data_IF_452704952375
#
_entry.id   IF_452704952375
#
_cell.length_a   1.000
_cell.length_b   1.000
_cell.length_c   1.000
_cell.angle_alpha   90.00
_cell.angle_beta   90.00
_cell.angle_gamma   90.00
#
_symmetry.space_group_name_H-M   'P 1'
#
loop_
_entity.id
_entity.type
_entity.pdbx_description
1 polymer ?
#
# COMPACT_ATOMS: atom_id res chain seq x y z
N UNK A 1 -4.70 -0.58 18.60
CA UNK A 1 -4.40 -0.18 17.71
C UNK A 1 -4.23 1.67 17.66
N UNK A 2 -4.00 2.03 17.19
CA UNK A 2 -3.45 2.93 17.37
C UNK A 2 -3.55 4.75 15.73
N UNK A 3 -4.22 5.50 16.11
CA UNK A 3 -4.63 6.38 14.92
C UNK A 3 -3.27 6.94 14.27
N UNK A 4 -2.75 7.41 13.16
CA UNK A 4 -2.03 8.63 12.49
C UNK A 4 -2.54 9.76 13.16
N UNK A 5 -1.56 10.79 13.55
CA UNK A 5 -1.75 12.18 13.65
C UNK A 5 -0.51 12.81 13.70
N UNK A 6 -1.28 14.42 12.85
CA UNK A 6 0.12 15.10 12.29
C UNK A 6 0.47 16.14 13.47
N UNK A 7 1.58 15.85 13.56
CA UNK A 7 2.04 16.61 14.91
C UNK A 7 2.43 17.60 14.34
N UNK A 8 2.71 19.00 14.98
CA UNK A 8 3.04 20.05 14.07
C UNK A 8 4.25 20.55 14.79
N UNK A 9 5.42 20.42 13.66
CA UNK A 9 7.00 20.88 13.83
C UNK A 9 7.02 22.25 13.98
N UNK A 10 6.78 22.54 13.16
CA UNK A 10 7.22 24.65 13.03
C UNK A 10 5.74 24.81 11.72
N UNK A 11 6.00 26.35 12.41
CA UNK A 11 5.49 27.10 11.25
C UNK A 11 6.26 27.34 10.35
N UNK A 12 6.07 27.84 8.65
CA UNK A 12 6.89 28.13 7.61
C UNK A 12 7.62 29.14 8.31
N UNK A 13 8.42 29.84 8.10
CA UNK A 13 9.38 31.38 8.04
C UNK A 13 8.95 31.98 7.20
N UNK A 14 9.11 33.34 7.45
CA UNK A 14 8.91 34.81 6.21
C UNK A 14 9.47 34.19 4.98
N UNK A 15 11.12 33.67 5.29
CA UNK A 15 12.23 33.80 4.66
C UNK A 15 12.83 32.24 4.96
N UNK A 16 13.30 31.58 4.12
CA UNK A 16 13.57 30.48 4.66
C UNK A 16 15.37 30.80 4.50
N UNK A 17 15.53 29.64 5.40
CA UNK A 17 17.14 29.42 5.93
C UNK A 17 17.64 28.17 5.10
N UNK A 18 19.39 28.51 4.60
CA UNK A 18 20.01 27.74 3.86
C UNK A 18 20.99 27.21 4.32
N UNK A 19 21.64 27.51 5.49
CA UNK A 19 21.96 27.25 6.40
C UNK A 19 22.78 25.78 6.14
N UNK A 20 23.36 25.63 6.56
CA UNK A 20 24.05 24.14 6.84
C UNK A 20 23.38 23.07 5.24
N UNK A 21 23.13 23.61 4.25
CA UNK A 21 22.42 22.92 2.70
C UNK A 21 23.71 22.72 2.15
N UNK A 22 24.51 23.59 1.97
CA UNK A 22 25.65 23.25 1.06
C UNK A 22 25.79 23.62 0.08
N UNK A 23 26.53 22.73 -1.41
CA UNK A 23 25.48 22.72 -2.37
C UNK A 23 24.63 21.82 -3.08
N UNK A 24 23.32 22.82 -3.34
CA UNK A 24 22.30 22.00 -3.30
C UNK A 24 21.89 21.26 -4.74
N UNK A 25 21.86 20.01 -5.16
CA UNK A 25 21.36 19.80 -6.66
C UNK A 25 20.49 18.99 -6.58
N UNK A 26 19.41 19.48 -7.89
CA UNK A 26 18.00 19.19 -7.83
C UNK A 26 17.61 18.35 -8.88
N UNK A 27 17.10 17.15 -8.91
CA UNK A 27 17.11 16.48 -10.02
C UNK A 27 16.17 16.74 -10.90
N UNK A 28 16.21 16.22 -12.33
CA UNK A 28 15.33 16.99 -13.34
C UNK A 28 14.05 15.60 -13.34
N UNK A 29 13.70 15.10 -12.06
CA UNK A 29 12.80 14.01 -12.23
C UNK A 29 11.33 14.84 -12.68
N UNK A 30 11.27 15.83 -12.40
CA UNK A 30 10.53 16.64 -12.48
C UNK A 30 10.91 18.12 -12.94
N UNK A 31 10.67 18.60 -14.09
CA UNK A 31 11.48 19.83 -14.98
C UNK A 31 11.33 21.12 -14.51
N UNK A 32 9.56 20.82 -14.40
CA UNK A 32 8.19 22.41 -13.89
C UNK A 32 9.07 22.71 -12.44
N UNK A 33 8.83 21.78 -11.20
CA UNK A 33 9.25 21.76 -9.80
C UNK A 33 10.81 21.91 -9.70
N UNK A 34 11.24 21.24 -10.86
CA UNK A 34 13.11 21.63 -10.46
C UNK A 34 13.28 22.73 -10.99
N UNK A 35 12.58 23.70 -11.94
CA UNK A 35 12.90 24.65 -11.92
C UNK A 35 12.14 25.81 -10.75
N UNK A 36 11.30 25.79 -10.38
CA UNK A 36 10.58 26.51 -9.24
C UNK A 36 11.56 26.70 -8.47
N UNK A 37 12.34 25.36 -8.07
CA UNK A 37 12.58 25.01 -6.46
C UNK A 37 14.24 25.86 -6.88
N UNK A 38 14.92 25.70 -8.35
CA UNK A 38 16.18 26.37 -8.37
C UNK A 38 15.82 27.90 -8.55
N UNK A 39 14.93 28.39 -8.68
CA UNK A 39 14.47 30.02 -8.47
C UNK A 39 14.50 30.23 -7.27
N UNK A 40 13.61 29.45 -6.36
CA UNK A 40 13.75 30.44 -4.76
C UNK A 40 14.50 29.68 -3.95
N UNK A 41 15.44 28.88 -4.54
CA UNK A 41 16.46 28.35 -3.84
C UNK A 41 18.00 29.72 -4.15
N UNK A 42 18.19 29.81 -5.45
CA UNK A 42 18.74 31.00 -5.84
C UNK A 42 18.27 32.23 -5.12
N UNK A 43 17.21 32.07 -5.31
CA UNK A 43 16.90 33.91 -4.40
C UNK A 43 16.96 33.78 -2.88
N UNK A 44 16.98 32.90 -2.01
CA UNK A 44 17.82 32.62 -0.84
C UNK A 44 19.05 32.40 -0.53
N UNK A 45 19.73 32.63 -1.97
CA UNK A 45 21.15 32.96 -1.91
C UNK A 45 21.91 31.58 -2.04
N UNK A 46 21.09 30.35 -2.39
CA UNK A 46 21.82 29.11 -2.05
C UNK A 46 22.83 28.90 -3.38
N UNK A 47 23.53 27.96 -3.01
CA UNK A 47 24.28 27.43 -4.06
C UNK A 47 23.78 26.38 -4.85
N UNK A 48 22.58 26.44 -5.57
CA UNK A 48 21.76 25.27 -6.32
C UNK A 48 22.14 25.25 -7.67
N UNK A 49 21.84 23.65 -8.20
CA UNK A 49 21.98 23.66 -9.72
C UNK A 49 20.61 22.24 -10.05
N UNK A 50 20.55 22.25 -10.96
CA UNK A 50 19.64 21.05 -11.53
C UNK A 50 20.93 20.31 -12.31
N UNK A 51 20.76 18.88 -12.00
CA UNK A 51 21.44 17.64 -12.63
C UNK A 51 20.71 16.72 -12.72
N UNK A 52 20.95 15.99 -13.98
CA UNK A 52 20.34 14.44 -14.24
C UNK A 52 20.47 13.22 -12.70
N UNK A 53 22.01 13.37 -11.94
CA UNK A 53 22.56 12.76 -11.19
C UNK A 53 23.24 13.77 -10.28
N UNK A 54 23.00 12.99 -8.96
CA UNK A 54 24.22 13.34 -7.69
C UNK A 54 25.06 13.36 -8.35
N UNK A 55 26.07 14.66 -8.00
CA UNK A 55 27.29 14.82 -8.06
C UNK A 55 28.09 14.46 -7.37
N UNK A 56 29.49 14.22 -7.08
CA UNK A 56 30.12 14.23 -5.64
C UNK A 56 30.24 15.25 -4.87
N UNK A 57 30.31 16.45 -5.30
CA UNK A 57 30.26 17.60 -4.23
C UNK A 57 28.49 17.97 -4.11
N UNK A 58 27.58 17.06 -4.26
CA UNK A 58 26.54 17.70 -3.50
C UNK A 58 26.45 17.72 -1.69
N UNK A 59 26.07 18.71 -1.25
CA UNK A 59 25.84 18.40 0.29
C UNK A 59 24.22 18.00 0.48
N UNK A 60 23.28 19.03 -0.34
CA UNK A 60 22.09 18.61 -0.13
C UNK A 60 21.53 17.74 -1.73
N UNK A 61 20.36 17.06 -1.75
CA UNK A 61 19.77 16.33 -2.86
C UNK A 61 18.84 16.18 -2.95
N UNK A 62 18.03 17.27 -3.73
CA UNK A 62 16.60 17.09 -3.98
C UNK A 62 15.98 16.56 -4.82
N UNK A 63 15.36 15.43 -4.72
CA UNK A 63 14.89 14.35 -5.94
C UNK A 63 13.63 14.40 -6.26
N UNK A 64 13.36 15.03 -7.65
CA UNK A 64 11.61 15.70 -7.86
C UNK A 64 11.01 14.55 -8.67
N UNK A 65 11.29 13.09 -8.61
CA UNK A 65 10.77 11.96 -9.11
C UNK A 65 9.14 11.98 -8.45
N UNK A 66 9.28 12.19 -7.38
CA UNK A 66 7.75 11.99 -6.86
C UNK A 66 6.91 13.08 -7.37
N UNK A 67 7.30 14.25 -7.68
CA UNK A 67 6.49 15.22 -8.66
C UNK A 67 5.80 14.49 -10.19
N UNK A 68 6.85 13.91 -10.45
CA UNK A 68 6.61 13.61 -12.38
C UNK A 68 5.45 12.31 -12.12
N UNK A 69 4.92 12.70 -13.84
CA UNK A 69 4.23 11.69 -14.39
C UNK A 69 4.34 10.49 -14.84
N UNK A 70 5.34 9.83 -14.49
CA UNK A 70 5.83 8.74 -14.07
C UNK A 70 5.26 7.53 -13.74
N UNK A 71 4.78 5.98 -14.10
CA UNK A 71 3.95 5.23 -13.66
C UNK A 71 4.57 4.87 -11.92
N UNK A 72 3.80 4.78 -11.36
CA UNK A 72 4.00 4.75 -9.55
C UNK A 72 5.05 3.74 -9.59
N UNK A 73 5.42 2.61 -9.88
CA UNK A 73 6.39 1.57 -9.78
C UNK A 73 8.18 2.24 -10.04
N UNK A 74 7.92 2.95 -11.12
CA UNK A 74 9.45 3.38 -11.81
C UNK A 74 9.43 4.71 -11.44
N UNK A 75 8.39 5.34 -10.82
CA UNK A 75 8.94 6.76 -10.13
C UNK A 75 9.02 6.66 -8.79
N UNK A 76 9.03 5.73 -7.93
CA UNK A 76 9.54 5.10 -6.73
C UNK A 76 11.00 4.08 -6.70
N UNK A 77 11.19 3.54 -7.92
CA UNK A 77 12.39 2.89 -8.54
C UNK A 77 13.70 3.98 -8.73
N UNK A 78 12.66 4.74 -9.20
CA UNK A 78 14.41 5.91 -9.98
C UNK A 78 14.39 6.79 -8.41
N UNK A 79 12.99 7.32 -8.09
CA UNK A 79 14.40 7.96 -6.19
C UNK A 79 15.03 7.05 -5.11
N UNK A 80 14.80 5.83 -5.19
CA UNK A 80 15.46 5.07 -5.09
C UNK A 80 16.85 5.27 -4.87
N UNK A 81 17.19 4.58 -6.89
CA UNK A 81 18.61 4.98 -7.27
C UNK A 81 18.87 6.11 -7.40
N UNK A 82 18.35 7.41 -7.27
CA UNK A 82 18.89 8.34 -7.06
C UNK A 82 19.53 8.32 -5.67
N UNK A 83 18.96 8.01 -4.91
CA UNK A 83 18.56 8.08 -2.89
C UNK A 83 20.50 7.25 -2.77
N UNK A 84 20.55 6.35 -3.54
CA UNK A 84 21.73 5.17 -3.11
C UNK A 84 22.85 5.94 -4.25
N UNK A 85 22.51 6.46 -5.33
CA UNK A 85 23.81 6.92 -5.98
C UNK A 85 24.28 8.52 -5.24
N UNK A 86 23.33 9.18 -4.42
CA UNK A 86 24.16 10.41 -3.86
C UNK A 86 25.29 9.83 -2.89
N UNK A 87 26.23 11.17 -2.95
CA UNK A 87 27.33 10.66 -1.50
C UNK A 87 26.40 10.58 -0.20
N UNK A 88 27.28 9.47 0.02
CA UNK A 88 26.88 8.45 1.54
C UNK A 88 26.66 9.86 2.82
N UNK A 89 27.54 11.36 2.92
CA UNK A 89 27.18 12.05 3.69
C UNK A 89 26.46 13.16 2.91
N UNK A 90 25.59 13.29 2.24
CA UNK A 90 24.42 14.30 1.67
C UNK A 90 23.26 13.89 2.44
N UNK A 91 22.62 15.12 2.69
CA UNK A 91 21.05 14.83 2.79
C UNK A 91 20.57 14.62 1.53
N UNK A 92 19.66 13.58 1.45
CA UNK A 92 18.61 13.75 0.01
C UNK A 92 17.12 13.92 0.77
N UNK A 93 16.15 13.94 -0.23
CA UNK A 93 15.33 14.91 0.07
C UNK A 93 14.28 14.14 -0.91
N UNK A 94 13.22 13.37 -0.39
CA UNK A 94 12.62 12.61 -1.55
C UNK A 94 11.07 13.39 -1.35
N UNK A 95 10.87 14.38 -2.00
CA UNK A 95 9.74 15.12 -2.50
C UNK A 95 8.40 14.65 -3.23
N UNK A 96 7.35 14.25 -2.84
CA UNK A 96 6.31 13.82 -3.04
C UNK A 96 4.78 14.38 -3.16
N UNK A 97 4.00 14.23 -3.98
CA UNK A 97 2.23 14.44 -4.00
C UNK A 97 1.77 13.75 -2.84
N UNK A 98 1.62 14.49 -1.80
CA UNK A 98 0.17 14.48 -0.83
C UNK A 98 -1.36 14.47 -1.13
N UNK A 99 -1.24 14.93 -2.13
CA UNK A 99 -2.08 15.60 -2.96
C UNK A 99 -2.37 15.68 -4.87
N UNK A 100 -3.08 15.09 -5.33
CA UNK A 100 -2.86 15.44 -6.79
C UNK A 100 -4.82 15.05 -7.66
N UNK A 101 -4.45 15.84 -8.55
CA UNK A 101 -5.38 15.95 -9.73
C UNK A 101 -5.92 14.90 -9.85
N UNK A 102 -5.09 13.99 -10.74
CA UNK A 102 -4.52 12.44 -10.82
C UNK A 102 -4.88 11.39 -9.39
N UNK A 103 -5.18 10.50 -9.16
CA UNK A 103 -4.57 9.39 -8.21
C UNK A 103 -3.18 8.60 -8.41
N UNK A 104 -2.95 8.48 -9.74
CA UNK A 104 -2.11 7.95 -9.62
C UNK A 104 -0.87 8.87 -9.82
N UNK A 105 -0.51 10.26 -9.58
CA UNK A 105 0.54 11.38 -9.11
C UNK A 105 0.66 11.51 -7.64
N UNK A 106 -0.16 10.73 -7.00
CA UNK A 106 -0.13 10.63 -5.63
C UNK A 106 1.13 9.94 -5.15
N UNK A 107 2.23 10.28 -4.25
CA UNK A 107 3.13 9.73 -3.47
C UNK A 107 3.23 8.64 -2.48
N UNK A 108 4.46 8.35 -2.18
CA UNK A 108 4.33 7.50 -0.72
C UNK A 108 6.25 7.12 -0.78
N UNK A 109 6.60 7.92 -0.73
CA UNK A 109 8.25 8.00 -0.66
C UNK A 109 8.35 8.20 0.95
N UNK A 110 8.03 8.46 2.23
CA UNK A 110 8.33 8.19 3.46
C UNK A 110 8.73 6.78 4.04
N UNK A 111 7.82 5.64 3.36
CA UNK A 111 8.31 3.66 4.04
C UNK A 111 9.34 3.98 3.24
N UNK A 112 9.31 4.29 1.82
CA UNK A 112 10.85 3.90 0.93
C UNK A 112 12.02 4.50 1.78
N UNK A 113 12.01 6.17 1.88
CA UNK A 113 12.68 6.68 2.76
C UNK A 113 13.58 6.08 4.22
N UNK A 114 12.06 5.73 5.32
CA UNK A 114 12.76 4.88 6.45
C UNK A 114 13.53 3.59 6.56
N UNK A 115 12.96 2.83 5.10
CA UNK A 115 13.79 1.48 4.99
C UNK A 115 15.20 1.96 4.35
N UNK A 116 15.38 2.96 3.55
CA UNK A 116 16.89 3.43 3.25
C UNK A 116 17.66 3.20 4.54
N UNK A 117 17.10 4.30 5.58
CA UNK A 117 17.64 4.35 6.76
C UNK A 117 18.17 3.55 7.49
N UNK A 118 17.35 2.74 7.43
CA UNK A 118 17.59 1.32 8.40
C UNK A 118 19.11 0.50 7.78
N UNK A 119 18.46 -0.17 6.24
CA UNK A 119 19.31 -0.65 5.30
C UNK A 119 21.01 0.02 5.31
N UNK A 120 20.35 1.59 5.33
CA UNK A 120 22.08 1.96 4.80
C UNK A 120 21.96 3.13 5.97
N UNK A 121 22.97 2.44 7.54
CA UNK A 121 23.37 3.21 8.30
C UNK A 121 24.41 4.28 8.12
N UNK A 122 23.68 5.15 8.24
CA UNK A 122 24.63 6.44 8.56
C UNK A 122 23.93 7.59 7.25
N UNK A 123 23.49 7.07 6.08
CA UNK A 123 22.70 7.69 4.80
C UNK A 123 21.50 8.71 5.58
N UNK A 124 21.50 10.02 5.29
CA UNK A 124 20.26 11.56 5.52
C UNK A 124 19.93 10.79 4.61
N UNK A 125 18.58 10.64 4.54
CA UNK A 125 17.36 10.55 3.19
C UNK A 125 16.05 10.62 4.04
N UNK A 126 15.17 11.40 3.39
CA UNK A 126 14.09 12.00 4.30
C UNK A 126 13.24 12.16 2.94
N UNK A 127 11.94 11.84 3.28
CA UNK A 127 10.46 11.87 2.70
C UNK A 127 9.94 13.59 3.06
N UNK A 128 9.70 14.50 1.84
CA UNK A 128 8.54 15.59 1.99
C UNK A 128 7.69 15.28 0.93
N UNK A 129 6.33 14.65 1.91
CA UNK A 129 4.95 14.76 1.74
C UNK A 129 4.04 16.17 1.06
N UNK A 130 3.86 16.96 0.10
CA UNK A 130 3.38 17.87 -0.17
C UNK A 130 2.32 17.99 -0.55
N UNK A 131 1.42 18.79 0.37
CA UNK A 131 -0.28 18.68 0.72
C UNK A 131 -1.10 19.64 -0.19
N UNK A 132 -0.25 20.61 -0.61
CA UNK A 132 -0.42 22.07 -1.16
C UNK A 132 -0.45 22.35 -3.04
N UNK A 133 -0.44 20.87 -3.71
CA UNK A 133 -0.17 20.78 -5.20
C UNK A 133 1.23 21.34 -5.38
N UNK A 134 1.14 22.12 -6.35
CA UNK A 134 2.39 21.74 -7.51
C UNK A 134 2.81 23.91 -7.47
N UNK A 135 2.12 24.05 -6.83
CA UNK A 135 2.62 25.71 -7.18
C UNK A 135 3.54 26.47 -6.29
N UNK A 136 3.35 27.89 -6.20
CA UNK A 136 4.24 28.63 -5.31
C UNK A 136 3.90 27.81 -3.51
N UNK A 137 3.24 27.83 -3.17
CA UNK A 137 3.27 27.22 -1.77
C UNK A 137 3.83 25.85 -1.86
N UNK A 138 3.58 25.68 -2.74
CA UNK A 138 4.38 24.39 -2.71
C UNK A 138 5.73 24.31 -2.82
N UNK A 139 6.52 25.21 -3.45
CA UNK A 139 7.96 25.41 -3.71
C UNK A 139 8.35 25.96 -2.18
N UNK A 140 7.50 26.74 -1.71
CA UNK A 140 8.04 27.53 -0.29
C UNK A 140 7.90 26.53 0.67
N UNK A 141 6.98 25.63 0.55
CA UNK A 141 6.83 24.88 1.64
C UNK A 141 8.38 23.98 1.65
N UNK A 142 8.47 23.46 0.42
CA UNK A 142 9.88 22.82 0.32
C UNK A 142 10.84 23.36 1.18
N UNK A 143 11.18 24.44 0.40
CA UNK A 143 12.16 25.12 0.60
C UNK A 143 12.66 25.45 1.93
N UNK A 144 11.71 25.66 2.85
CA UNK A 144 11.78 26.78 4.17
C UNK A 144 11.49 25.36 5.16
N UNK A 145 11.46 23.70 4.55
CA UNK A 145 11.78 22.61 5.07
C UNK A 145 13.56 21.86 5.68
N UNK A 146 14.28 22.40 4.24
CA UNK A 146 15.48 21.48 4.04
C UNK A 146 16.20 22.20 5.09
N UNK A 147 16.24 22.73 5.69
CA UNK A 147 16.87 23.24 6.60
C UNK A 147 17.24 22.90 7.80
N UNK A 148 15.94 22.88 8.04
CA UNK A 148 14.86 22.89 9.51
C UNK A 148 14.83 21.20 10.05
N UNK A 149 14.71 19.80 8.89
CA UNK A 149 14.63 18.44 9.23
C UNK A 149 15.58 17.97 8.92
N UNK A 150 16.05 17.02 10.06
CA UNK A 150 16.31 15.48 10.02
C UNK A 150 15.60 14.33 9.86
N UNK A 151 14.02 14.38 9.45
CA UNK A 151 13.02 13.59 9.56
C UNK A 151 12.51 13.90 8.27
N UNK A 152 11.37 12.58 8.47
CA UNK A 152 9.93 13.05 7.32
C UNK A 152 9.04 13.93 7.56
N UNK A 153 8.65 14.98 6.67
CA UNK A 153 7.57 15.74 7.08
C UNK A 153 6.34 15.70 6.11
N UNK A 154 5.32 16.05 6.62
CA UNK A 154 3.75 16.11 5.80
C UNK A 154 4.12 18.07 5.93
N UNK A 155 3.94 18.60 4.92
CA UNK A 155 3.63 19.54 4.48
C UNK A 155 2.20 20.60 3.47
N UNK A 156 1.81 21.05 4.47
CA UNK A 156 0.22 21.78 4.00
C UNK A 156 -0.06 23.12 5.22
N UNK A 157 -0.81 23.68 4.97
CA UNK A 157 -1.66 24.67 5.65
C UNK A 157 -0.89 25.73 6.52
N UNK A 158 0.61 25.87 5.33
CA UNK A 158 1.18 26.70 6.33
C UNK A 158 2.16 26.33 7.25
N UNK A 159 2.14 24.57 7.49
CA UNK A 159 3.18 24.41 8.61
C UNK A 159 3.75 23.31 8.10
N UNK A 160 4.87 22.28 8.66
CA UNK A 160 5.44 21.38 8.76
C UNK A 160 5.12 20.39 9.18
N UNK A 161 4.71 19.27 9.76
CA UNK A 161 4.01 18.37 10.70
C UNK A 161 4.76 16.84 10.56
N UNK A 162 5.02 16.10 11.63
CA UNK A 162 5.31 14.84 12.20
C UNK A 162 4.54 13.88 11.96
N UNK A 163 4.43 12.73 11.46
CA UNK A 163 3.27 11.55 11.37
C UNK A 163 4.05 10.90 12.64
N UNK A 164 3.29 10.88 13.27
CA UNK A 164 3.07 10.55 15.11
C UNK A 164 2.11 9.40 15.22
N UNK A 165 2.26 8.39 16.16
CA UNK A 165 1.13 7.30 16.63
C UNK A 165 0.11 8.35 17.34
N UNK A 166 -1.48 8.70 17.27
CA UNK A 166 -1.60 9.06 18.50
C UNK A 166 -2.24 8.00 19.16
N UNK A 167 -3.21 8.27 19.91
CA UNK A 167 -3.86 7.43 21.41
C UNK A 167 -3.90 5.89 21.03
N UNK A 168 -4.09 5.05 22.27
CA UNK A 168 -4.45 4.05 21.72
C UNK A 168 -6.32 4.04 21.69
N UNK A 169 -6.55 3.64 20.70
CA UNK A 169 -7.91 3.53 20.27
C UNK A 169 -8.82 2.18 20.64
N UNK A 170 -10.00 2.66 21.34
CA UNK A 170 -10.57 1.83 22.01
C UNK A 170 -12.00 0.91 20.50
N UNK A 171 -12.58 -0.44 21.35
CA UNK A 171 -13.36 -0.84 20.16
C UNK A 171 -14.69 0.44 20.08
N UNK A 172 -15.27 0.48 18.84
CA UNK A 172 -16.30 1.23 19.05
C UNK A 172 -17.53 0.72 19.69
N UNK A 173 -18.22 1.49 20.56
CA UNK A 173 -19.59 1.04 21.51
C UNK A 173 -20.70 0.92 20.71
N UNK A 174 -20.63 1.46 19.66
CA UNK A 174 -21.90 1.40 19.00
C UNK A 174 -22.01 0.46 17.84
N UNK A 175 -22.78 -0.80 17.85
CA UNK A 175 -22.83 -1.43 16.71
C UNK A 175 -24.17 -0.55 15.62
N UNK A 176 -23.13 -0.17 14.23
CA UNK A 176 -24.15 0.06 12.76
C UNK A 176 -24.69 -1.09 12.94
N UNK A 177 -26.29 -1.35 12.52
CA UNK A 177 -27.14 -1.69 11.57
C UNK A 177 -27.03 -1.80 10.02
N UNK A 178 -26.30 -2.38 9.55
CA UNK A 178 -26.07 -2.05 7.72
C UNK A 178 -27.09 -2.78 7.45
N UNK A 179 -27.87 -2.19 6.48
CA UNK A 179 -28.79 -2.33 5.20
C UNK A 179 -28.17 -3.57 4.72
N UNK A 180 -29.26 -4.65 4.24
CA UNK A 180 -28.38 -5.79 3.37
C UNK A 180 -28.38 -5.56 1.99
N UNK A 181 -28.43 -4.46 1.62
CA UNK A 181 -28.45 -3.65 0.14
C UNK A 181 -27.32 -3.48 -0.28
N UNK A 182 -25.73 -3.53 0.37
CA UNK A 182 -24.32 -3.31 0.08
C UNK A 182 -24.26 -4.16 -0.98
N UNK A 183 -22.99 -3.73 -2.07
CA UNK A 183 -22.48 -4.90 -2.97
C UNK A 183 -21.20 -4.07 -2.69
N UNK A 184 -20.33 -5.28 -2.26
CA UNK A 184 -18.76 -5.19 -2.01
C UNK A 184 -17.91 -5.67 -3.16
N UNK A 185 -16.52 -5.21 -3.86
CA UNK A 185 -15.74 -5.79 -4.08
C UNK A 185 -14.75 -5.95 -3.69
N UNK A 186 -14.32 -6.96 -3.41
CA UNK A 186 -13.15 -7.38 -2.71
C UNK A 186 -12.33 -8.21 -3.44
N UNK A 187 -10.98 -6.83 -3.76
CA UNK A 187 -9.63 -7.75 -4.28
C UNK A 187 -8.83 -8.38 -3.47
N UNK A 188 -8.22 -9.79 -3.70
CA UNK A 188 -7.48 -10.54 -3.19
C UNK A 188 -8.46 -11.31 -1.99
N UNK A 189 -9.55 -11.13 -2.17
CA UNK A 189 -10.48 -11.55 -0.87
C UNK A 189 -11.00 -12.91 -0.80
N UNK A 190 -10.65 -13.77 -1.66
CA UNK A 190 -11.04 -15.31 -1.60
C UNK A 190 -10.33 -16.23 -1.07
N UNK A 191 -9.26 -15.25 -0.43
CA UNK A 191 -7.99 -16.13 0.47
C UNK A 191 -7.54 -15.85 1.46
N UNK A 192 -6.45 -15.98 2.72
CA UNK A 192 -6.30 -15.62 3.44
C UNK A 192 -7.23 -14.27 4.31
N UNK A 193 -6.33 -13.53 4.83
CA UNK A 193 -6.62 -12.57 5.71
C UNK A 193 -7.25 -11.58 5.16
N UNK A 194 -7.39 -11.40 3.68
CA UNK A 194 -8.23 -11.00 3.25
C UNK A 194 -9.91 -11.12 3.51
N UNK A 195 -10.21 -12.67 3.30
CA UNK A 195 -11.15 -13.15 3.20
C UNK A 195 -11.49 -13.42 4.96
N UNK A 196 -11.14 -13.11 5.34
CA UNK A 196 -11.20 -13.23 7.07
C UNK A 196 -12.12 -11.86 7.22
N UNK A 197 -11.68 -11.29 6.71
CA UNK A 197 -12.07 -9.56 7.08
C UNK A 197 -13.07 -9.33 6.75
N UNK A 198 -13.33 -9.74 5.19
CA UNK A 198 -14.41 -10.09 4.43
C UNK A 198 -15.83 -10.41 4.87
N UNK A 199 -15.46 -11.95 5.42
CA UNK A 199 -16.70 -12.42 5.71
C UNK A 199 -17.17 -11.61 7.30
N UNK A 200 -16.36 -11.35 7.85
CA UNK A 200 -16.67 -10.84 9.34
C UNK A 200 -17.31 -9.51 8.67
N UNK A 201 -17.40 -8.64 7.60
CA UNK A 201 -17.79 -7.71 7.02
C UNK A 201 -18.95 -7.98 6.72
N UNK A 202 -19.40 -9.18 5.89
CA UNK A 202 -20.55 -9.80 5.77
C UNK A 202 -21.27 -10.82 6.61
N UNK A 203 -20.49 -11.13 8.02
CA UNK A 203 -21.73 -11.22 9.18
C UNK A 203 -22.53 -10.09 9.55
N UNK A 204 -22.11 -8.87 9.65
CA UNK A 204 -22.17 -7.91 9.86
C UNK A 204 -23.24 -7.29 9.33
N UNK A 205 -23.47 -7.11 7.82
CA UNK A 205 -24.07 -6.14 7.00
C UNK A 205 -24.80 -7.06 6.25
N UNK A 206 -24.62 -8.41 5.99
CA UNK A 206 -25.02 -9.03 4.86
C UNK A 206 -25.15 -8.85 3.31
N UNK A 207 -25.72 -8.50 2.10
CA UNK A 207 -25.39 -8.34 0.86
C UNK A 207 -24.54 -9.27 0.01
N UNK A 208 -23.85 -8.10 -0.73
CA UNK A 208 -23.47 -9.15 -2.10
C UNK A 208 -21.97 -8.96 -2.21
N UNK A 209 -21.17 -9.93 -1.74
CA UNK A 209 -19.27 -9.63 -2.17
C UNK A 209 -18.88 -10.37 -3.20
N UNK A 210 -18.10 -9.92 -4.26
CA UNK A 210 -17.36 -9.83 -5.34
C UNK A 210 -16.15 -10.18 -5.12
N UNK A 211 -15.72 -11.20 -4.99
CA UNK A 211 -13.84 -11.67 -5.23
C UNK A 211 -13.81 -12.01 -6.29
N UNK A 212 -12.29 -11.00 -6.31
CA UNK A 212 -11.52 -10.65 -7.37
C UNK A 212 -9.92 -11.31 -6.75
N UNK A 213 -9.46 -12.38 -8.08
CA UNK A 213 -8.30 -12.69 -7.45
C UNK A 213 -7.93 -13.00 -8.90
N UNK A 214 -6.52 -13.67 -8.98
CA UNK A 214 -6.09 -14.35 -10.18
C UNK A 214 -5.68 -16.06 -10.18
N UNK A 215 -5.93 -16.41 -8.77
CA UNK A 215 -6.10 -18.05 -8.78
C UNK A 215 -7.11 -18.23 -9.71
N UNK A 216 -6.95 -19.86 -10.69
CA UNK A 216 -7.54 -20.51 -10.91
C UNK A 216 -8.52 -20.96 -9.70
N UNK A 217 -10.14 -21.14 -9.80
CA UNK A 217 -11.02 -21.96 -9.05
C UNK A 217 -10.92 -23.64 -9.99
N UNK A 218 -10.15 -24.18 -9.42
CA UNK A 218 -10.61 -26.02 -10.07
C UNK A 218 -11.23 -26.62 -8.80
N UNK A 219 -12.12 -26.90 -9.08
CA UNK A 219 -12.71 -28.18 -8.76
C UNK A 219 -11.86 -29.46 -8.43
N UNK A 220 -12.14 -29.92 -6.85
CA UNK A 220 -10.98 -30.76 -6.82
C UNK A 220 -11.44 -31.96 -7.42
N UNK A 221 -10.25 -32.77 -8.46
CA UNK A 221 -11.08 -34.02 -9.32
C UNK A 221 -11.11 -35.49 -8.30
N UNK A 222 -12.66 -35.94 -8.68
CA UNK A 222 -13.09 -37.21 -7.79
C UNK A 222 -11.82 -37.95 -8.06
N UNK A 223 -11.09 -37.97 -8.64
CA UNK A 223 -10.39 -39.23 -8.58
C UNK A 223 -8.59 -39.29 -7.99
N UNK A 224 -8.79 -38.20 -7.23
CA UNK A 224 -7.34 -37.43 -6.18
C UNK A 224 -7.95 -37.22 -5.07
N UNK A 225 -7.04 -37.99 -4.20
CA UNK A 225 -7.13 -38.12 -2.73
C UNK A 225 -7.12 -36.67 -2.31
N UNK A 226 -8.18 -35.96 -1.21
CA UNK A 226 -7.62 -34.41 -0.95
C UNK A 226 -6.91 -34.70 0.09
N UNK A 227 -5.45 -33.33 0.32
CA UNK A 227 -5.03 -33.65 0.73
C UNK A 227 -4.86 -31.58 0.73
N UNK A 228 -4.23 -30.91 1.87
CA UNK A 228 -3.39 -29.73 1.87
C UNK A 228 -2.01 -29.86 1.60
N UNK A 229 -1.54 -30.43 1.81
CA UNK A 229 -0.01 -31.04 1.37
C UNK A 229 0.49 -30.91 0.40
N UNK A 230 0.85 -29.73 -0.58
CA UNK A 230 1.54 -29.35 -1.30
C UNK A 230 2.56 -30.02 -1.96
N UNK A 231 3.56 -31.04 -1.23
CA UNK A 231 4.65 -31.94 -1.11
C UNK A 231 3.97 -33.21 -1.71
N UNK A 232 2.94 -33.79 -0.76
CA UNK A 232 2.23 -35.07 -1.20
C UNK A 232 1.64 -34.65 -2.47
N UNK A 233 0.89 -33.67 -2.98
CA UNK A 233 0.23 -33.36 -3.63
C UNK A 233 1.00 -33.73 -5.43
N UNK A 234 1.95 -32.92 -4.91
CA UNK A 234 2.99 -32.71 -6.61
C UNK A 234 3.27 -34.29 -6.73
N UNK A 235 3.88 -35.22 -5.39
CA UNK A 235 4.41 -36.57 -5.65
C UNK A 235 3.12 -37.49 -6.05
N UNK A 236 1.62 -37.19 -5.74
CA UNK A 236 1.25 -38.06 -6.36
C UNK A 236 0.59 -37.98 -7.75
N UNK A 237 0.62 -36.63 -8.30
CA UNK A 237 0.99 -36.27 -10.14
C UNK A 237 1.76 -36.56 -11.01
N UNK A 238 2.65 -36.47 -9.95
CA UNK A 238 3.87 -36.96 -10.48
C UNK A 238 4.18 -38.47 -11.19
N UNK A 239 3.51 -39.10 -9.95
CA UNK A 239 3.30 -40.48 -10.68
C UNK A 239 2.22 -41.24 -11.36
N UNK A 240 1.59 -40.08 -11.94
CA UNK A 240 0.14 -39.94 -12.79
C UNK A 240 0.72 -39.24 -14.08
N UNK A 241 1.49 -38.38 -14.35
CA UNK A 241 2.29 -37.71 -14.82
C UNK A 241 1.65 -38.28 -16.26
N UNK A 242 1.33 -37.16 -17.28
CA UNK A 242 0.96 -37.64 -18.54
C UNK A 242 -0.55 -38.86 -19.23
N UNK A 243 -1.51 -38.93 -17.69
CA UNK A 243 -2.20 -39.88 -17.79
C UNK A 243 -3.32 -38.35 -18.22
N UNK A 244 -4.71 -39.12 -18.71
CA UNK A 244 -5.61 -38.16 -18.85
C UNK A 244 -6.03 -36.72 -18.05
N UNK A 245 -5.83 -35.89 -18.60
CA UNK A 245 -6.09 -34.32 -17.95
C UNK A 245 -4.75 -33.88 -16.23
N UNK A 246 -3.98 -35.04 -15.95
CA UNK A 246 -2.31 -34.63 -15.61
C UNK A 246 -1.35 -34.25 -16.74
N UNK A 247 -1.17 -32.95 -16.02
CA UNK A 247 0.27 -32.48 -16.47
C UNK A 247 1.30 -33.39 -16.75
N UNK A 248 2.29 -33.70 -17.51
CA UNK A 248 3.49 -34.14 -17.93
C UNK A 248 4.83 -33.67 -16.93
N UNK A 249 4.54 -32.64 -17.31
CA UNK A 249 6.19 -31.59 -16.93
C UNK A 249 6.25 -31.45 -15.34
N UNK A 250 7.60 -31.34 -14.59
CA UNK A 250 7.33 -30.77 -13.08
C UNK A 250 6.75 -29.67 -13.28
N UNK A 251 7.06 -28.68 -13.91
CA UNK A 251 6.36 -27.59 -13.72
C UNK A 251 5.40 -26.92 -13.92
N UNK A 252 4.38 -27.58 -14.51
CA UNK A 252 3.24 -27.84 -14.96
C UNK A 252 2.17 -28.77 -14.06
N UNK A 253 3.03 -29.59 -13.42
CA UNK A 253 2.47 -30.28 -12.21
C UNK A 253 2.27 -29.62 -10.99
N UNK A 254 3.43 -28.66 -10.62
CA UNK A 254 3.58 -27.61 -9.47
C UNK A 254 2.75 -26.69 -9.52
N UNK A 255 2.12 -26.12 -11.23
CA UNK A 255 1.48 -25.15 -11.39
C UNK A 255 -0.14 -25.97 -10.80
N UNK A 256 -0.22 -26.80 -11.60
CA UNK A 256 -1.88 -27.83 -10.91
C UNK A 256 -1.90 -27.77 -9.75
N UNK A 257 -0.59 -28.29 -8.92
CA UNK A 257 -0.78 -28.30 -7.33
C UNK A 257 -1.47 -27.02 -6.61
N UNK A 258 -0.54 -26.37 -7.05
CA UNK A 258 -1.04 -25.05 -6.19
C UNK A 258 -2.65 -24.60 -6.78
N UNK A 259 -3.12 -24.50 -8.04
CA UNK A 259 -4.14 -24.33 -8.38
C UNK A 259 -5.20 -25.13 -7.93
N UNK A 260 -4.99 -26.00 -7.32
CA UNK A 260 -6.29 -27.40 -6.73
C UNK A 260 -6.57 -26.86 -5.35
N UNK A 261 -5.09 -26.65 -4.68
CA UNK A 261 -5.11 -25.89 -3.46
C UNK A 261 -6.14 -24.86 -3.27
N UNK A 262 -5.48 -23.99 -4.52
CA UNK A 262 -5.78 -22.68 -4.33
C UNK A 262 -7.52 -22.61 -4.60
N UNK A 263 -8.05 -23.63 -5.76
CA UNK A 263 -9.81 -23.79 -5.45
C UNK A 263 -10.30 -24.28 -4.63
N UNK A 264 -9.68 -25.10 -3.74
CA UNK A 264 -10.32 -25.87 -2.31
C UNK A 264 -10.63 -24.50 -1.49
N UNK A 265 -9.29 -23.86 -1.27
CA UNK A 265 -9.43 -22.52 -0.41
C UNK A 265 -9.89 -21.24 -0.58
N UNK A 266 -10.76 -21.64 -2.69
CA UNK A 266 -11.67 -20.02 -2.53
C UNK A 266 -13.37 -20.92 -2.52
N UNK A 267 -13.16 -22.10 -2.74
CA UNK A 267 -14.79 -22.62 -2.12
C UNK A 267 -14.91 -23.08 -0.92
N UNK A 268 -13.49 -22.90 -0.16
CA UNK A 268 -14.46 -22.64 1.37
C UNK A 268 -15.12 -21.84 1.79
N UNK A 269 -14.02 -20.74 0.94
CA UNK A 269 -14.12 -19.14 1.40
C UNK A 269 -15.61 -19.10 1.00
N UNK A 270 -16.15 -19.51 0.02
CA UNK A 270 -17.68 -19.31 -0.30
C UNK A 270 -18.70 -19.93 0.74
N UNK A 271 -17.74 -21.05 0.97
CA UNK A 271 -19.15 -21.92 1.94
C UNK A 271 -19.17 -21.17 3.08
N UNK A 272 -18.14 -20.60 3.46
CA UNK A 272 -18.14 -19.45 5.10
C UNK A 272 -19.20 -18.24 4.61
N UNK A 273 -18.80 -17.62 3.14
CA UNK A 273 -19.84 -16.80 3.48
C UNK A 273 -21.58 -17.01 3.43
N UNK A 274 -21.56 -18.18 2.78
CA UNK A 274 -22.94 -18.70 2.45
C UNK A 274 -23.31 -18.94 4.40
N UNK A 275 -22.54 -19.62 4.91
CA UNK A 275 -22.76 -20.16 6.34
C UNK A 275 -23.10 -18.89 7.06
N UNK A 276 -22.41 -17.05 6.94
CA UNK A 276 -23.22 -16.23 7.54
C UNK A 276 -24.58 -15.15 7.07
N UNK A 277 -25.08 -15.99 6.13
CA UNK A 277 -25.84 -15.34 5.18
C UNK A 277 -25.75 -14.73 3.94
N UNK A 278 -24.48 -14.39 3.70
CA UNK A 278 -24.42 -13.51 2.63
C UNK A 278 -24.00 -13.99 1.18
N UNK A 279 -24.41 -13.78 0.11
CA UNK A 279 -23.93 -14.12 -1.54
C UNK A 279 -22.43 -13.25 -1.89
N UNK A 280 -21.88 -14.91 -1.84
CA UNK A 280 -20.45 -14.52 -2.58
C UNK A 280 -20.22 -14.76 -4.02
N UNK A 281 -19.69 -14.05 -4.96
CA UNK A 281 -19.26 -14.75 -6.03
C UNK A 281 -17.41 -14.54 -6.41
N UNK A 282 -17.01 -15.42 -6.53
CA UNK A 282 -15.53 -15.11 -7.12
C UNK A 282 -15.42 -15.49 -8.99
N UNK A 283 -14.47 -14.65 -9.23
CA UNK A 283 -13.94 -14.14 -10.01
C UNK A 283 -13.06 -14.19 -10.68
N UNK A 284 -11.74 -14.87 -11.04
CA UNK A 284 -10.68 -15.09 -11.53
C UNK A 284 -10.28 -13.47 -12.80
N UNK A 285 -9.80 -12.72 -11.91
CA UNK A 285 -9.62 -11.27 -13.01
C UNK A 285 -8.28 -10.83 -12.32
N UNK A 286 -7.60 -10.92 -13.92
CA UNK A 286 -6.60 -9.85 -12.98
C UNK A 286 -6.52 -7.81 -13.31
N UNK A 287 -5.95 -7.57 -12.12
CA UNK A 287 -6.66 -6.50 -12.09
C UNK A 287 -5.71 -5.54 -12.94
N UNK A 288 -4.87 -5.89 -13.94
CA UNK A 288 -4.30 -5.12 -14.42
C UNK A 288 -4.87 -4.82 -15.75
N UNK A 289 -6.12 -5.67 -15.89
CA UNK A 289 -7.08 -5.44 -17.05
C UNK A 289 -8.48 -4.45 -16.60
N UNK A 290 -8.31 -3.41 -16.87
CA UNK A 290 -9.88 -3.18 -16.77
C UNK A 290 -10.88 -3.69 -16.88
N UNK A 291 -10.92 -4.01 -18.38
CA UNK A 291 -11.99 -4.83 -18.91
C UNK A 291 -12.80 -6.01 -18.51
N UNK A 292 -11.98 -6.88 -17.58
CA UNK A 292 -12.02 -7.84 -17.06
C UNK A 292 -12.82 -7.42 -15.84
N UNK A 293 -12.16 -6.42 -14.71
CA UNK A 293 -12.88 -5.83 -13.67
C UNK A 293 -14.46 -5.13 -14.24
N UNK A 294 -14.68 -4.63 -15.19
CA UNK A 294 -16.44 -4.14 -15.52
C UNK A 294 -16.78 -5.64 -15.93
N UNK A 295 -16.34 -6.33 -16.64
CA UNK A 295 -17.18 -7.17 -17.38
C UNK A 295 -17.78 -8.48 -15.99
N UNK A 296 -16.57 -8.33 -14.80
CA UNK A 296 -16.69 -9.04 -13.87
C UNK A 296 -17.62 -8.25 -12.21
N UNK A 297 -17.91 -6.84 -12.45
CA UNK A 297 -18.40 -6.21 -11.83
C UNK A 297 -20.13 -6.32 -12.34
N UNK A 298 -19.78 -6.09 -13.80
CA UNK A 298 -21.38 -5.96 -14.58
C UNK A 298 -22.16 -7.54 -14.60
N UNK A 299 -21.37 -8.65 -14.53
CA UNK A 299 -21.69 -10.01 -14.64
C UNK A 299 -22.45 -10.41 -12.78
N UNK A 300 -22.02 -9.84 -11.78
CA UNK A 300 -21.99 -10.36 -10.41
C UNK A 300 -22.89 -9.49 -10.00
N UNK A 301 -23.23 -8.23 -10.31
CA UNK A 301 -24.43 -7.33 -9.87
C UNK A 301 -25.50 -7.61 -9.92
N UNK A 302 -26.40 -7.92 -9.06
CA UNK A 302 -28.04 -8.12 -9.40
C UNK A 302 -28.09 -6.36 -10.36
N UNK A 303 -29.09 -6.65 -11.55
CA UNK A 303 -29.50 -5.57 -12.18
C UNK A 303 -30.57 -4.52 -10.70
N UNK A 304 -29.59 -3.12 -11.43
CA UNK A 304 -29.45 -2.04 -10.73
C UNK A 304 -29.02 -1.21 -9.59
N UNK A 305 -28.42 -2.36 -8.83
CA UNK A 305 -27.02 -1.81 -8.14
C UNK A 305 -25.81 -1.75 -8.23
N UNK A 306 -25.59 -1.11 -7.56
CA UNK A 306 -24.34 -0.26 -7.47
C UNK A 306 -23.03 -0.76 -6.68
N UNK A 307 -21.79 -0.37 -6.67
CA UNK A 307 -20.81 -1.13 -5.92
C UNK A 307 -20.72 -0.15 -4.67
N UNK A 308 -20.92 -0.20 -3.43
CA UNK A 308 -20.91 0.82 -2.29
C UNK A 308 -19.99 -0.03 -1.45
N UNK A 309 -18.84 -0.74 -1.37
CA UNK A 309 -18.34 -0.82 -0.66
C UNK A 309 -16.93 -1.54 -1.60
N UNK A 310 -15.40 -1.41 -1.36
CA UNK A 310 -14.43 -1.98 -1.72
C UNK A 310 -13.49 -2.45 -0.39
N UNK A 311 -13.44 -3.39 -0.54
CA UNK A 311 -11.88 -4.13 0.32
C UNK A 311 -10.88 -4.32 -0.44
N UNK A 312 -9.50 -3.56 -0.51
CA UNK A 312 -8.71 -3.52 -1.38
C UNK A 312 -7.68 -4.38 -0.62
N UNK A 313 -7.48 -6.03 -0.98
CA UNK A 313 -6.36 -7.01 -0.20
C UNK A 313 -5.46 -7.71 -1.36
N UNK A 314 -5.69 -6.82 -2.13
CA UNK A 314 -4.66 -7.90 -3.39
C UNK A 314 -3.14 -7.06 -2.98
N UNK A 315 -2.36 -8.16 -3.23
CA UNK A 315 -1.04 -7.50 -2.98
C UNK A 315 0.00 -9.28 -3.14
N UNK A 316 1.54 -8.55 -3.85
CA UNK A 316 2.22 -9.68 -3.26
C UNK A 316 3.50 -9.16 -2.41
N UNK A 317 4.41 -10.06 -2.58
CA UNK A 317 5.95 -9.24 -2.03
C UNK A 317 6.78 -9.47 -2.96
N UNK A 318 7.87 -8.98 -3.15
CA UNK A 318 9.38 -9.22 -4.24
C UNK A 318 10.10 -8.22 -3.02
N UNK A 319 10.88 -9.06 -1.94
CA UNK A 319 11.83 -8.96 -0.96
C UNK A 319 12.91 -8.56 -1.54
N UNK A 320 13.93 -7.67 -1.30
CA UNK A 320 15.04 -7.74 -1.69
C UNK A 320 15.79 -6.62 -0.59
N UNK A 321 16.96 -6.23 -0.64
CA UNK A 321 17.79 -5.23 -0.09
C UNK A 321 17.91 -4.31 -1.18
N UNK A 322 17.76 -2.80 -0.78
CA UNK A 322 18.10 -1.60 -1.18
C UNK A 322 18.89 -1.83 -2.42
N UNK A 323 20.03 -2.28 -2.38
CA UNK A 323 20.72 -2.53 -3.18
C UNK A 323 20.49 -3.60 -4.75
N UNK A 324 19.57 -4.25 -4.58
CA UNK A 324 19.21 -5.23 -5.34
C UNK A 324 17.77 -4.55 -5.71
N UNK A 325 16.72 -4.12 -5.11
CA UNK A 325 16.01 -3.64 -5.69
C UNK A 325 15.79 -3.26 -7.53
N UNK A 326 15.13 -3.65 -7.97
CA UNK A 326 14.89 -3.48 -9.07
C UNK A 326 13.79 -2.59 -9.94
N UNK A 327 13.46 -1.88 -11.42
CA UNK A 327 12.00 -1.66 -11.34
C UNK A 327 11.04 -2.70 -11.36
N UNK A 328 11.55 -4.14 -12.19
CA UNK A 328 11.05 -5.22 -12.10
C UNK A 328 10.40 -5.31 -10.53
N UNK A 329 10.58 -5.23 -9.49
CA UNK A 329 10.77 -6.06 -8.30
C UNK A 329 9.74 -5.00 -7.81
N UNK A 330 9.57 -3.33 -7.83
CA UNK A 330 8.89 -2.62 -7.52
C UNK A 330 7.43 -2.66 -8.45
N UNK A 331 7.50 -2.79 -9.58
CA UNK A 331 6.16 -3.46 -10.52
C UNK A 331 5.37 -4.26 -9.94
N UNK A 332 6.08 -5.31 -9.78
CA UNK A 332 5.35 -7.05 -9.30
C UNK A 332 4.64 -6.20 -7.74
N UNK A 333 4.68 -5.60 -7.02
CA UNK A 333 4.43 -5.11 -5.74
C UNK A 333 3.34 -4.36 -6.14
N UNK A 334 3.80 -3.18 -7.02
CA UNK A 334 3.06 -2.28 -7.13
C UNK A 334 1.51 -2.21 -8.52
N UNK A 335 1.90 -3.56 -9.05
CA UNK A 335 0.76 -3.61 -9.97
C UNK A 335 -0.24 -3.99 -9.52
N UNK A 336 -0.55 -5.59 -8.33
CA UNK A 336 -1.76 -5.62 -7.99
C UNK A 336 -2.18 -4.66 -6.87
N UNK A 337 -1.52 -3.86 -6.49
CA UNK A 337 -1.50 -2.96 -5.05
C UNK A 337 -1.91 -1.46 -5.66
N UNK A 338 -1.34 -1.28 -6.12
CA UNK A 338 -0.98 0.31 -6.90
C UNK A 338 -2.24 0.27 -8.19
N UNK A 339 -1.64 -0.02 -9.04
CA UNK A 339 -2.34 0.07 -10.58
C UNK A 339 -3.26 -0.57 -10.34
N UNK A 340 -3.34 -2.00 -9.87
CA UNK A 340 -5.10 -2.53 -10.05
C UNK A 340 -6.36 -2.26 -9.17
N UNK A 341 -5.76 -1.29 -7.84
CA UNK A 341 -6.69 -0.31 -7.56
C UNK A 341 -7.08 1.04 -7.85
N UNK A 342 -6.15 1.45 -8.54
CA UNK A 342 -6.39 2.24 -9.88
C UNK A 342 -7.70 2.33 -10.77
N UNK A 343 -7.18 1.00 -11.25
CA UNK A 343 -7.91 0.07 -12.49
C UNK A 343 -9.55 0.18 -11.85
N UNK A 344 -9.28 -0.85 -10.85
CA UNK A 344 -10.88 -0.57 -9.71
C UNK A 344 -11.29 0.30 -10.01
N UNK A 345 -11.05 1.89 -9.70
CA UNK A 345 -11.92 2.73 -9.14
C UNK A 345 -12.21 3.84 -10.49
N UNK A 346 -11.37 3.29 -11.48
CA UNK A 346 -11.80 3.30 -12.99
C UNK A 346 -13.19 2.60 -13.31
N UNK A 347 -13.66 1.57 -12.29
CA UNK A 347 -14.74 1.02 -12.76
C UNK A 347 -15.81 0.87 -11.69
N UNK A 348 -15.90 1.77 -10.71
CA UNK A 348 -16.97 2.22 -9.98
C UNK A 348 -17.03 3.83 -10.22
N UNK A 349 -18.97 4.13 -9.54
CA UNK A 349 -18.53 5.33 -9.33
C UNK A 349 -18.43 5.58 -7.79
N UNK A 350 -17.07 6.45 -7.80
CA UNK A 350 -17.02 6.93 -6.36
C UNK A 350 -18.11 7.79 -5.13
N UNK A 351 -19.04 8.26 -5.73
CA UNK A 351 -19.58 9.13 -5.40
C UNK A 351 -20.69 7.83 -4.57
N UNK A 352 -21.03 6.78 -5.23
CA UNK A 352 -21.68 5.85 -4.82
C UNK A 352 -21.05 4.59 -3.50
N UNK A 353 -19.64 4.83 -3.50
CA UNK A 353 -19.10 4.11 -2.24
C UNK A 353 -19.48 4.71 -0.94
N UNK A 354 -19.86 4.11 -0.14
CA UNK A 354 -20.28 4.12 1.41
C UNK A 354 -18.75 3.71 2.24
N UNK A 355 -18.44 2.70 1.72
CA UNK A 355 -17.02 2.23 2.49
C UNK A 355 -15.86 1.78 1.42
N UNK A 356 -14.47 2.36 2.00
CA UNK A 356 -13.45 2.11 1.71
C UNK A 356 -12.11 0.89 2.35
N UNK A 357 -12.22 0.36 2.45
CA UNK A 357 -11.06 -0.16 3.49
C UNK A 357 -9.97 -1.32 2.53
N UNK A 358 -8.52 -0.51 2.76
CA UNK A 358 -7.49 -0.99 2.39
C UNK A 358 -6.45 -1.08 3.03
N UNK A 359 -5.92 -2.52 2.40
CA UNK A 359 -4.97 -3.24 3.21
C UNK A 359 -3.55 -2.60 2.57
N UNK A 360 -2.95 -1.74 3.68
CA UNK A 360 -1.39 -1.11 3.94
C UNK A 360 -0.26 -2.23 4.88
N UNK A 361 0.38 -1.75 5.38
CA UNK A 361 1.30 -2.30 6.27
C UNK A 361 1.66 -1.21 6.79
N UNK A 362 2.27 -2.11 8.53
CA UNK A 362 3.35 -1.11 9.54
C UNK A 362 4.19 -0.59 8.35
N UNK A 363 5.11 -1.62 7.52
CA UNK A 363 6.35 -0.97 6.85
C UNK A 363 6.34 0.66 5.92
N UNK A 364 4.83 0.99 5.87
CA UNK A 364 4.85 2.19 5.32
C UNK A 364 5.01 3.10 6.40
N UNK A 365 4.90 2.66 7.85
CA UNK A 365 4.89 3.96 8.81
C UNK A 365 6.21 3.93 9.58
N UNK A 366 7.01 2.92 9.41
CA UNK A 366 8.03 2.61 10.38
C UNK A 366 9.46 1.95 9.05
N UNK A 367 9.26 1.75 7.86
CA UNK A 367 10.45 1.18 7.19
C UNK A 367 9.99 -0.20 7.66
N UNK A 368 10.76 -1.48 6.55
CA UNK A 368 11.18 -2.50 6.94
C UNK A 368 12.60 -2.89 5.97
N UNK A 369 13.73 -3.61 6.25
CA UNK A 369 14.41 -3.94 5.77
C UNK A 369 14.34 -5.10 4.56
N UNK A 370 14.53 -5.18 3.33
CA UNK A 370 14.24 -5.79 2.17
C UNK A 370 12.95 -5.39 1.59
N UNK A 371 12.31 -4.42 2.42
CA UNK A 371 10.81 -4.41 1.52
C UNK A 371 10.78 -3.04 1.27
N UNK A 372 11.51 -2.03 0.80
CA UNK A 372 11.60 -0.91 0.38
C UNK A 372 10.52 -0.64 -0.41
N UNK A 373 10.25 -1.71 -1.54
CA UNK A 373 9.42 -1.73 -2.73
C UNK A 373 7.47 -1.69 -2.19
N UNK A 374 7.78 -2.39 -1.27
CA UNK A 374 6.42 -2.91 -0.45
C UNK A 374 5.87 -1.72 0.45
N UNK A 375 7.18 -1.11 1.51
CA UNK A 375 7.25 0.20 2.30
C UNK A 375 6.48 0.95 1.58
N UNK A 376 7.03 1.38 0.10
CA UNK A 376 6.37 2.42 -0.90
C UNK A 376 5.19 2.69 -1.03
N UNK A 377 4.90 1.01 -1.64
CA UNK A 377 3.36 0.53 -2.75
C UNK A 377 2.44 0.89 -1.36
N UNK A 378 2.46 0.54 -0.07
CA UNK A 378 2.01 0.85 0.84
C UNK A 378 1.54 2.05 1.39
N UNK A 379 2.65 3.08 1.60
CA UNK A 379 2.52 4.53 1.68
C UNK A 379 2.04 5.20 0.57
N UNK A 380 1.97 4.82 -0.66
CA UNK A 380 0.64 5.14 -1.48
C UNK A 380 -0.79 4.61 -1.07
N UNK A 381 -0.70 3.63 -0.67
CA UNK A 381 -2.32 3.74 -0.20
C UNK A 381 -2.57 4.39 1.16
N UNK A 382 -1.79 4.48 1.65
CA UNK A 382 -2.39 5.60 2.95
C UNK A 382 -2.45 7.19 2.18
N UNK A 383 -1.28 7.56 1.29
CA UNK A 383 -1.77 8.61 0.37
C UNK A 383 -3.00 9.04 0.00
N UNK A 384 -3.32 7.75 -0.86
CA UNK A 384 -4.97 7.43 -1.71
C UNK A 384 -6.12 7.35 -0.61
N UNK A 385 -5.79 6.90 0.50
CA UNK A 385 -6.92 7.02 1.63
C UNK A 385 -7.31 8.33 2.20
N UNK A 386 -6.06 9.46 2.42
CA UNK A 386 -6.49 10.60 2.62
C UNK A 386 -7.21 11.33 1.37
N UNK A 387 -6.87 11.20 0.35
CA UNK A 387 -7.29 11.83 -0.82
C UNK A 387 -8.72 11.83 -0.85
N UNK A 388 -9.03 9.95 -0.73
CA UNK A 388 -10.37 9.67 -1.03
C UNK A 388 -11.40 10.34 0.07
N UNK A 389 -10.73 10.45 1.44
CA UNK A 389 -11.18 11.10 2.51
C UNK A 389 -11.68 12.34 2.87
N UNK A 390 -10.62 13.12 1.73
CA UNK A 390 -10.98 14.74 1.25
C UNK A 390 -11.77 15.13 0.06
N UNK A 391 -11.50 14.42 -1.12
CA UNK A 391 -12.47 13.96 -2.28
C UNK A 391 -14.13 13.60 -2.26
N UNK A 392 -14.24 12.90 -0.96
CA UNK A 392 -15.36 12.25 -0.70
C UNK A 392 -15.66 12.01 0.64
N UNK A 393 -16.30 13.12 1.08
CA UNK A 393 -16.42 13.34 2.48
C UNK A 393 -17.79 12.57 3.56
N UNK A 394 -18.56 11.51 2.65
CA UNK A 394 -19.49 10.77 3.29
C UNK A 394 -18.88 9.41 2.92
N UNK A 395 -17.84 9.18 1.95
CA UNK A 395 -16.80 7.92 2.32
C UNK A 395 -16.32 7.38 3.24
N UNK A 396 -16.33 6.44 3.96
CA UNK A 396 -15.38 6.21 5.43
C UNK A 396 -14.52 5.36 4.55
N UNK A 397 -13.10 5.53 4.70
CA UNK A 397 -12.01 5.49 4.09
C UNK A 397 -11.19 4.58 5.38
N UNK A 398 -10.92 4.21 5.21
CA UNK A 398 -9.54 3.12 5.93
C UNK A 398 -8.38 2.66 4.96
N UNK A 399 -7.37 2.65 5.63
CA UNK A 399 -5.99 2.44 5.65
C UNK A 399 -5.32 1.59 6.84
N UNK A 400 -5.73 0.27 6.92
CA UNK A 400 -4.77 -0.73 7.15
C UNK A 400 -3.92 -0.96 7.96
N UNK A 401 -2.98 0.03 8.14
CA UNK A 401 -0.90 -0.19 8.59
C UNK A 401 -1.00 -1.77 9.15
N UNK A 402 -1.07 -2.86 8.81
CA UNK A 402 -1.27 -4.06 9.82
C UNK A 402 0.28 -4.15 9.57
N UNK A 403 0.03 -4.84 10.94
CA UNK A 403 1.71 -5.52 11.71
C UNK A 403 1.40 -6.87 11.31
N UNK A 404 2.22 -7.56 11.25
CA UNK A 404 2.28 -9.31 10.98
C UNK A 404 1.00 -9.79 11.56
N UNK A 405 0.58 -10.68 10.47
CA UNK A 405 -0.81 -11.79 10.87
C UNK A 405 0.23 -13.41 10.92
N UNK A 406 -0.64 -13.77 11.92
CA UNK A 406 -0.88 -15.66 11.97
C UNK A 406 -1.54 -16.10 11.12
N UNK A 407 -0.34 -16.15 9.80
CA UNK A 407 -0.54 -17.02 8.43
C UNK A 407 -0.10 -16.05 7.11
N UNK A 408 -1.13 -16.52 6.19
CA UNK A 408 -1.15 -15.08 5.12
C UNK A 408 0.34 -15.16 4.27
N UNK A 409 0.88 -14.01 4.79
CA UNK A 409 1.78 -13.82 3.84
C UNK A 409 3.20 -14.16 4.88
N UNK A 410 2.77 -14.75 5.75
CA UNK A 410 4.12 -14.65 7.42
C UNK A 410 3.94 -16.13 7.57
N UNK A 411 4.93 -16.72 6.88
CA UNK A 411 5.59 -18.12 6.60
C UNK A 411 5.96 -18.53 8.61
N UNK A 412 6.18 -19.37 9.06
CA UNK A 412 7.19 -20.05 9.83
C UNK A 412 7.98 -19.45 10.15
N UNK A 413 9.13 -19.62 9.22
CA UNK A 413 10.58 -18.55 9.21
C UNK A 413 10.44 -17.44 9.59
N UNK A 414 9.69 -16.55 9.15
CA UNK A 414 9.43 -14.89 9.10
C UNK A 414 8.80 -14.92 10.77
N UNK A 415 7.83 -15.64 11.03
CA UNK A 415 6.75 -15.61 12.40
C UNK A 415 8.00 -15.78 13.12
N UNK A 416 9.05 -16.72 12.95
CA UNK A 416 10.30 -16.96 14.26
C UNK A 416 10.99 -14.97 14.30
N UNK A 417 10.89 -14.59 13.31
CA UNK A 417 11.72 -13.81 12.92
C UNK A 417 11.01 -12.37 14.18
N UNK A 418 9.77 -12.16 13.44
CA UNK A 418 9.49 -11.49 14.86
C UNK A 418 8.85 -11.86 15.89
N UNK A 419 8.93 -12.62 16.30
CA UNK A 419 8.88 -13.13 17.76
C UNK A 419 10.21 -12.64 18.34
N UNK A 420 11.80 -12.53 17.60
CA UNK A 420 12.96 -12.68 18.22
C UNK A 420 13.25 -11.20 18.24
N UNK A 421 12.01 -10.22 17.50
CA UNK A 421 12.21 -8.82 17.47
C UNK A 421 10.87 -8.24 18.45
N UNK A 422 10.36 -9.44 19.79
CA UNK A 422 9.33 -8.50 20.13
C UNK A 422 7.97 -7.96 19.97
N UNK A 423 7.48 -8.54 18.27
CA UNK A 423 6.83 -8.29 17.73
C UNK A 423 5.59 -9.50 17.80
N UNK A 424 4.40 -9.14 17.90
CA UNK A 424 3.43 -10.21 18.20
C UNK A 424 2.55 -10.30 16.84
N UNK A 425 2.40 -11.82 16.74
CA UNK A 425 1.07 -11.81 15.37
C UNK A 425 -0.02 -11.72 16.08
N UNK A 426 -0.47 -10.99 14.42
CA UNK A 426 -1.86 -11.05 15.02
C UNK A 426 -3.37 -11.87 14.74
N UNK A 427 -3.77 -12.17 15.20
CA UNK A 427 -4.80 -13.68 15.14
C UNK A 427 -5.71 -13.03 14.13
N UNK A 428 -5.98 -14.13 13.41
CA UNK A 428 -7.04 -13.66 11.81
C UNK A 428 -8.17 -13.53 12.51
N UNK A 429 -8.52 -13.86 13.89
CA UNK A 429 -10.09 -13.58 14.36
C UNK A 429 -10.55 -12.22 14.87
N UNK A 430 -8.79 -11.62 15.47
CA UNK A 430 -8.80 -10.60 16.29
C UNK A 430 -9.06 -9.53 14.89
N UNK A 431 -7.60 -10.10 14.32
CA UNK A 431 -7.48 -8.66 12.88
C UNK A 431 -9.03 -8.65 11.98
N UNK A 432 -9.59 -9.35 11.79
CA UNK A 432 -11.29 -9.52 10.69
C UNK A 432 -12.18 -8.73 11.65
N UNK A 433 -12.39 -8.75 13.28
CA UNK A 433 -13.44 -7.92 14.04
C UNK A 433 -12.50 -6.68 14.08
N UNK A 434 -11.16 -6.25 14.44
CA UNK A 434 -10.57 -4.80 13.91
C UNK A 434 -11.22 -4.31 12.84
N UNK A 435 -10.97 -5.00 11.79
CA UNK A 435 -11.52 -4.40 10.29
C UNK A 435 -12.84 -3.81 10.24
N UNK A 436 -13.54 -5.08 10.75
CA UNK A 436 -14.92 -4.54 10.64
C UNK A 436 -15.44 -3.58 11.50
N UNK A 437 -15.08 -3.30 13.08
CA UNK A 437 -15.07 -2.69 13.94
C UNK A 437 -14.81 -1.02 13.21
N UNK A 438 -13.69 -1.54 12.58
CA UNK A 438 -13.37 0.35 12.06
C UNK A 438 -13.32 0.81 11.14
N UNK A 439 -14.09 -0.33 10.06
CA UNK A 439 -14.58 -0.09 9.00
C UNK A 439 -16.21 0.65 8.70
N UNK A 440 -16.74 -0.12 9.88
CA UNK A 440 -18.49 -0.10 9.88
C UNK A 440 -18.43 0.64 10.80
N UNK A 441 -17.92 0.77 12.30
CA UNK A 441 -18.70 1.34 13.13
C UNK A 441 -18.05 2.84 13.79
N UNK A 442 -16.45 2.58 13.82
CA UNK A 442 -15.60 3.96 14.45
C UNK A 442 -16.28 5.10 13.79
N UNK A 443 -15.79 6.10 14.64
CA UNK A 443 -15.83 7.51 14.09
C UNK A 443 -14.43 7.60 12.90
N UNK A 444 -14.72 8.27 11.67
CA UNK A 444 -13.98 8.40 10.54
C UNK A 444 -12.79 9.52 10.72
N UNK A 445 -12.50 9.90 12.18
CA UNK A 445 -11.82 10.91 12.31
C UNK A 445 -10.13 10.72 11.43
N UNK A 446 -9.41 9.79 11.73
CA UNK A 446 -8.48 9.04 11.02
C UNK A 446 -8.41 8.27 9.84
N UNK A 447 -8.20 8.88 9.08
CA UNK A 447 -8.43 7.72 7.49
C UNK A 447 -7.01 6.70 7.66
N UNK A 448 -6.12 6.88 8.70
CA UNK A 448 -4.96 5.82 8.75
C UNK A 448 -4.59 4.89 10.21
N UNK A 449 -4.65 3.45 10.32
CA UNK A 449 -4.41 3.11 11.28
C UNK A 449 -3.29 1.49 11.56
N UNK A 450 -2.85 2.12 12.35
CA UNK A 450 -1.44 0.97 12.93
C UNK A 450 -2.21 -0.27 13.42
N UNK A 451 -2.46 -1.11 13.30
CA UNK A 451 -2.67 -2.16 14.10
C UNK A 451 -1.71 -3.53 14.31
N UNK A 452 -1.74 -3.64 15.45
CA UNK A 452 -0.20 -4.69 15.83
C UNK A 452 0.49 -3.65 16.85
N UNK A 453 1.45 -4.69 17.04
CA UNK A 453 2.78 -3.69 17.78
C UNK A 453 3.52 -3.03 17.19
N UNK A 454 4.12 -1.94 17.44
CA UNK A 454 5.31 -0.76 16.93
C UNK A 454 6.14 -1.71 16.59
N UNK A 455 7.19 -1.81 15.52
CA UNK A 455 8.10 -2.16 14.97
C UNK A 455 8.83 -0.88 14.76
N UNK A 456 10.37 -0.67 14.57
CA UNK A 456 11.08 -0.46 13.94
C UNK A 456 11.86 1.05 15.09
N UNK A 457 11.39 1.28 16.17
CA UNK A 457 12.52 2.09 17.44
C UNK A 457 12.95 0.57 18.58
N UNK A 458 14.35 1.07 18.21
CA UNK A 458 15.32 0.86 19.04
C UNK A 458 16.19 1.35 18.76
#
# INVERSE_FOLDING_TARGET
MRGLVFEKAFDYPQAPSIEGLGRIEITAGDLGIAALLLQALTQAGADAAIADAPGPAANTVIVTDGFSERPPAERHHRALTIALAAPPASRVFLIDRGQAAAPADLGGLSGLAKTIRQEQAGRSVYALTVMTGDGPDAVHAIVSSLAQTDQDLVLGQGAAFHVALGDTLLPPTSAMTAGSDDVWVVTGGARGVTSDCAIEVAQRTGGTFLLLGRSSCIVWPSWLEETDSLPQLRAYLARRAGSNGVPSTPKEIDRYARNLLAGREIIATLARFSEVGAAAHYVQCDLSQPDMIRAAITGALPRGKQVTGIIHGAGVLSDAVVEKQTEATFQTVFGPKVDGLLALMQCVDPGQLRYCGLFSSASAVFGNPGQANYAAANGWLNTYATHLSAAYPSLRVRSFCWGPWEGGMVDEGLARMFAARDISLISRNEGARIFADQLLEADHAFPHLVVGDVWGEA
#
